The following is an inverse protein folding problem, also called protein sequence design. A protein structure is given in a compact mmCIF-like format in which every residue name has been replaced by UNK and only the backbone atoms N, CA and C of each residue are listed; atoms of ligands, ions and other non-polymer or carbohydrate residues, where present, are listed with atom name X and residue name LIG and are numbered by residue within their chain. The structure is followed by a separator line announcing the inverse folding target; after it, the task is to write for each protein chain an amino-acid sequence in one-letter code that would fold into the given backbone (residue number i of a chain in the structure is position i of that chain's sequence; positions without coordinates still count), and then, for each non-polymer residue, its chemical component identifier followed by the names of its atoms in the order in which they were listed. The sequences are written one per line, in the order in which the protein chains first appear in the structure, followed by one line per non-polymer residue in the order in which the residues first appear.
data_IF_319776523925
#
_entry.id   IF_319776523925
#
_cell.length_a   1.000
_cell.length_b   1.000
_cell.length_c   1.000
_cell.angle_alpha   90.00
_cell.angle_beta   90.00
_cell.angle_gamma   90.00
#
_symmetry.space_group_name_H-M   'P 1'
#
loop_
_entity.id
_entity.type
_entity.pdbx_description
1 polymer ?
#
# COMPACT_ATOMS: atom_id res chain seq x y z
N UNK A 1 -0.33 -3.78 13.64
CA UNK A 1 0.34 -2.99 12.68
C UNK A 1 0.60 -1.50 13.01
N UNK A 2 0.95 -1.00 13.62
CA UNK A 2 1.39 0.50 13.28
C UNK A 2 1.44 1.42 11.94
N UNK A 3 0.89 2.17 12.28
CA UNK A 3 0.35 3.58 10.86
C UNK A 3 2.21 4.03 11.22
N UNK A 4 2.90 4.34 9.79
CA UNK A 4 4.20 5.26 10.43
C UNK A 4 4.13 6.46 9.57
N UNK A 5 2.86 6.68 8.98
CA UNK A 5 3.07 8.18 8.53
C UNK A 5 0.99 8.48 8.47
N UNK A 6 0.96 9.74 8.52
CA UNK A 6 -1.02 10.26 7.66
C UNK A 6 0.03 11.23 7.62
N UNK A 7 -1.18 11.52 5.79
CA UNK A 7 -1.54 12.62 5.17
C UNK A 7 -2.82 13.02 5.16
N UNK A 8 -2.81 14.35 5.54
CA UNK A 8 -4.62 13.95 5.29
C UNK A 8 -5.44 12.67 6.41
N UNK A 9 -5.85 11.97 5.19
CA UNK A 9 -6.51 10.86 5.48
C UNK A 9 -6.21 9.59 4.72
N UNK A 10 -4.87 10.20 4.19
CA UNK A 10 -4.07 8.43 3.62
C UNK A 10 -2.98 8.23 5.12
N UNK A 11 -3.46 6.92 5.48
CA UNK A 11 -3.04 6.27 6.35
C UNK A 11 -1.47 5.24 5.50
N UNK A 12 -0.35 5.60 6.01
CA UNK A 12 0.90 4.76 5.32
C UNK A 12 1.40 3.78 6.73
N UNK A 13 0.92 2.54 6.47
CA UNK A 13 1.57 1.31 7.27
C UNK A 13 2.13 0.07 5.99
N UNK A 14 2.94 -1.08 7.31
CA UNK A 14 3.96 -1.67 6.43
C UNK A 14 2.86 -3.13 6.58
N UNK A 15 3.38 -3.96 6.10
CA UNK A 15 2.41 -5.53 6.96
C UNK A 15 3.58 -6.33 7.48
N UNK A 16 3.54 -6.87 8.66
CA UNK A 16 4.59 -7.40 9.40
C UNK A 16 4.72 -8.71 8.86
N UNK A 17 3.72 -9.03 8.36
CA UNK A 17 3.77 -10.43 7.96
C UNK A 17 3.09 -10.65 6.51
N UNK A 18 4.01 -10.11 5.14
CA UNK A 18 3.68 -10.30 3.88
C UNK A 18 3.65 -11.65 3.21
N UNK A 19 3.73 -12.83 3.96
CA UNK A 19 3.63 -13.90 3.48
C UNK A 19 5.17 -13.96 2.91
N UNK A 20 5.22 -15.54 2.10
CA UNK A 20 6.33 -16.20 1.47
C UNK A 20 5.84 -16.47 0.33
N UNK A 21 6.50 -16.40 -0.95
CA UNK A 21 7.44 -15.49 -0.94
C UNK A 21 7.37 -14.14 -0.63
N UNK A 22 8.24 -13.41 -0.12
CA UNK A 22 8.06 -12.24 -0.20
C UNK A 22 7.54 -10.79 -0.71
N UNK A 23 7.08 -9.97 -1.53
CA UNK A 23 6.54 -9.18 -2.29
C UNK A 23 7.51 -8.19 -2.08
N UNK A 24 7.89 -7.82 -3.27
CA UNK A 24 8.83 -6.44 -3.44
C UNK A 24 8.74 -5.54 -2.75
N UNK A 25 9.82 -4.56 -2.22
CA UNK A 25 9.43 -3.48 -1.13
C UNK A 25 8.55 -2.31 -1.75
N UNK A 26 7.78 -2.16 -0.82
CA UNK A 26 6.29 -1.55 -1.24
C UNK A 26 5.56 -0.61 -0.17
N UNK A 27 4.44 0.28 0.47
CA UNK A 27 3.87 0.34 1.15
C UNK A 27 2.39 1.16 0.68
N UNK A 28 1.89 0.19 1.83
CA UNK A 28 0.47 0.32 2.21
C UNK A 28 -0.03 1.47 2.79
N UNK A 29 -1.13 2.10 1.76
CA UNK A 29 -2.03 3.29 2.20
C UNK A 29 -3.16 2.97 2.16
N UNK A 30 -4.09 3.33 2.98
CA UNK A 30 -5.68 3.28 3.50
C UNK A 30 -5.77 4.52 3.08
N UNK A 31 -6.97 4.81 2.86
CA UNK A 31 -7.89 6.04 3.20
C UNK A 31 -9.45 5.25 2.96
N UNK A 32 -10.59 5.46 4.04
CA UNK A 32 -11.39 4.84 4.60
C UNK A 32 -11.90 3.16 4.49
N UNK A 33 -12.64 2.85 3.04
CA UNK A 33 -12.37 1.50 2.87
C UNK A 33 -11.23 1.14 1.78
N UNK A 34 -10.90 1.77 1.63
CA UNK A 34 -9.87 1.82 -0.55
C UNK A 34 -8.10 1.46 0.77
N UNK A 35 -7.45 0.32 0.36
CA UNK A 35 -6.37 0.31 0.05
C UNK A 35 -5.41 -0.13 -1.18
N UNK A 36 -4.74 0.99 -0.91
CA UNK A 36 -3.62 0.75 -2.04
C UNK A 36 -1.89 0.18 -1.69
N UNK A 37 -1.44 -0.12 -2.77
CA UNK A 37 0.24 -0.81 -2.02
C UNK A 37 1.46 0.25 -3.62
N UNK A 38 2.11 1.45 -3.15
CA UNK A 38 3.12 1.65 -3.79
C UNK A 38 4.46 1.06 -3.77
N UNK A 39 4.86 0.53 -5.27
CA UNK A 39 5.87 -0.42 -5.11
C UNK A 39 6.98 0.59 -5.41
N UNK A 40 7.97 0.14 -4.76
CA UNK A 40 9.42 1.19 -4.71
C UNK A 40 10.41 0.40 -5.46
N UNK A 41 10.44 0.69 -6.92
CA UNK A 41 11.14 0.17 -8.16
C UNK A 41 12.89 0.86 -7.82
N UNK A 42 13.88 0.33 -7.66
CA UNK A 42 15.18 0.39 -8.04
C UNK A 42 15.42 0.93 -9.59
N UNK A 43 14.98 1.98 -9.99
CA UNK A 43 15.44 2.14 -11.95
C UNK A 43 14.71 3.21 -12.29
N UNK A 44 13.72 4.01 -11.99
CA UNK A 44 12.90 4.61 -12.43
C UNK A 44 10.97 4.44 -11.33
N UNK A 45 10.24 5.68 -11.24
CA UNK A 45 9.31 5.63 -10.69
C UNK A 45 8.47 5.08 -11.21
N UNK A 46 7.97 3.55 -11.39
CA UNK A 46 7.14 2.95 -11.56
C UNK A 46 6.00 2.74 -10.50
N UNK A 47 4.99 4.03 -10.71
CA UNK A 47 3.69 4.38 -9.64
C UNK A 47 2.60 2.96 -10.20
N UNK A 48 2.67 2.25 -9.92
CA UNK A 48 1.39 0.89 -10.44
C UNK A 48 0.42 1.50 -9.31
N UNK A 49 -0.24 2.13 -9.31
CA UNK A 49 -1.82 2.50 -9.06
C UNK A 49 -2.40 1.37 -9.01
N UNK A 50 -2.17 0.22 -8.09
CA UNK A 50 -2.97 -0.74 -8.30
C UNK A 50 -4.25 -0.72 -7.62
N UNK A 51 -5.52 0.18 -8.03
CA UNK A 51 -6.82 -0.16 -7.59
C UNK A 51 -7.21 -1.44 -7.42
N UNK A 52 -7.80 -1.00 -5.96
CA UNK A 52 -8.08 -2.76 -5.13
C UNK A 52 -9.59 -1.62 -4.88
N UNK A 53 -10.67 -2.09 -5.72
CA UNK A 53 -12.07 -2.75 -5.24
C UNK A 53 -13.01 -1.28 -4.63
N UNK A 54 -13.49 -1.10 -5.33
CA UNK A 54 -15.24 -0.43 -4.45
C UNK A 54 -16.25 -1.59 -4.62
N UNK A 55 -15.64 -2.64 -3.04
CA UNK A 55 -16.76 -2.96 -2.98
C UNK A 55 -18.02 -2.86 -2.99
N UNK A 56 -18.93 -2.26 -3.65
CA UNK A 56 -20.38 -2.64 -4.22
C UNK A 56 -20.62 -3.13 -5.60
N UNK A 57 -21.29 -4.16 -5.06
CA UNK A 57 -22.16 -4.93 -5.87
C UNK A 57 -22.41 -6.42 -4.96
#
# INVERSE_FOLDING_TARGET
MPVVFVIYEFRFFFYSNEGDPREPVHIHVRRDRSVAKFWLKTGGTGCRFLRLFSGLT
#
